data_IF_899037043287
#
_entry.id   IF_899037043287
#
_cell.length_a   1.000
_cell.length_b   1.000
_cell.length_c   1.000
_cell.angle_alpha   90.00
_cell.angle_beta   90.00
_cell.angle_gamma   90.00
#
_symmetry.space_group_name_H-M   'P 1'
#
loop_
_entity.id
_entity.type
_entity.pdbx_description
1 polymer ?
#
# COMPACT_ATOMS: atom_id res chain seq x y z
N UNK A 1 -17.07 -26.87 -5.30
CA UNK A 1 -16.12 -27.59 -6.31
C UNK A 1 -14.66 -27.34 -5.25
N UNK A 2 -14.21 -28.65 -5.03
CA UNK A 2 -12.97 -28.74 -4.57
C UNK A 2 -11.27 -27.74 -4.58
N UNK A 3 -11.06 -26.96 -4.01
CA UNK A 3 -9.97 -26.31 -4.61
C UNK A 3 -8.47 -26.57 -4.84
N UNK A 4 -8.08 -26.40 -5.82
CA UNK A 4 -7.03 -26.98 -6.45
C UNK A 4 -5.88 -26.33 -6.09
N UNK A 5 -4.59 -27.22 -6.59
CA UNK A 5 -3.26 -26.78 -5.66
C UNK A 5 -2.67 -27.53 -6.71
N UNK A 6 -1.57 -26.53 -7.59
CA UNK A 6 -0.28 -27.26 -8.55
C UNK A 6 1.02 -26.91 -7.73
N UNK A 7 1.90 -27.95 -7.89
CA UNK A 7 3.19 -28.30 -7.36
C UNK A 7 4.20 -28.73 -8.12
N UNK A 8 5.78 -28.63 -7.66
CA UNK A 8 6.50 -30.16 -8.06
C UNK A 8 6.89 -30.82 -7.05
N UNK A 9 6.19 -32.41 -7.44
CA UNK A 9 6.15 -33.49 -6.29
C UNK A 9 7.58 -34.36 -5.94
N UNK A 10 7.81 -35.23 -7.02
CA UNK A 10 8.39 -36.43 -7.50
C UNK A 10 9.14 -36.57 -8.00
N UNK A 11 10.22 -37.49 -8.69
CA UNK A 11 10.54 -37.54 -10.07
C UNK A 11 9.42 -38.88 -10.38
N UNK A 12 10.16 -39.78 -11.46
CA UNK A 12 9.52 -40.63 -12.68
C UNK A 12 9.62 -41.97 -11.73
N UNK A 13 10.42 -41.85 -10.99
CA UNK A 13 10.79 -43.23 -10.02
C UNK A 13 10.46 -43.23 -8.66
N UNK A 14 9.70 -41.94 -8.28
CA UNK A 14 9.25 -42.36 -7.14
C UNK A 14 10.12 -41.17 -5.74
N UNK A 15 11.32 -40.53 -6.66
CA UNK A 15 12.56 -40.25 -5.75
C UNK A 15 12.82 -39.09 -5.72
N UNK A 16 13.60 -38.77 -4.72
CA UNK A 16 13.54 -36.92 -4.46
C UNK A 16 14.76 -36.18 -5.53
N UNK A 17 15.59 -37.16 -5.88
CA UNK A 17 16.61 -36.78 -7.06
C UNK A 17 16.88 -38.36 -7.85
N UNK A 18 17.80 -38.16 -8.88
CA UNK A 18 18.24 -38.40 -9.69
C UNK A 18 17.77 -39.49 -11.37
N UNK A 19 16.35 -38.29 -11.36
CA UNK A 19 15.32 -38.30 -12.43
C UNK A 19 16.39 -37.85 -13.65
N UNK A 20 15.52 -38.15 -15.11
CA UNK A 20 15.66 -37.78 -16.15
C UNK A 20 15.28 -36.40 -16.24
N UNK A 21 15.63 -35.06 -16.88
CA UNK A 21 15.21 -33.71 -17.04
C UNK A 21 14.08 -34.21 -18.28
N UNK A 22 12.92 -32.93 -17.46
CA UNK A 22 11.76 -32.75 -17.94
C UNK A 22 10.87 -34.21 -17.41
N UNK A 23 9.54 -34.04 -17.42
CA UNK A 23 8.99 -34.64 -16.89
C UNK A 23 8.16 -35.92 -17.07
N UNK A 24 9.02 -36.74 -17.29
CA UNK A 24 8.92 -38.32 -17.63
C UNK A 24 7.79 -38.90 -17.78
N UNK A 25 6.92 -38.65 -16.78
CA UNK A 25 5.72 -39.88 -16.02
C UNK A 25 4.39 -38.81 -16.06
N UNK A 26 4.88 -37.42 -16.58
CA UNK A 26 3.67 -36.38 -16.70
C UNK A 26 2.50 -35.78 -15.42
N UNK A 27 3.27 -36.53 -14.32
CA UNK A 27 2.94 -36.47 -12.47
C UNK A 27 4.03 -35.44 -12.03
N UNK A 28 5.06 -34.90 -12.34
CA UNK A 28 6.13 -35.13 -11.48
C UNK A 28 5.91 -33.66 -11.31
N UNK A 29 5.36 -32.90 -12.11
CA UNK A 29 4.81 -31.24 -11.94
C UNK A 29 2.96 -31.75 -11.75
N UNK A 30 2.44 -31.10 -10.90
CA UNK A 30 0.94 -31.56 -11.24
C UNK A 30 -0.05 -30.93 -10.39
N UNK A 31 -1.20 -30.95 -10.75
CA UNK A 31 -2.67 -30.28 -10.27
C UNK A 31 -3.40 -31.32 -9.44
N UNK A 32 -3.85 -30.73 -8.36
CA UNK A 32 -4.53 -31.88 -7.62
C UNK A 32 -5.33 -30.84 -6.69
N UNK A 33 -6.27 -31.45 -5.53
CA UNK A 33 -7.27 -31.16 -4.66
C UNK A 33 -5.91 -30.61 -3.35
N UNK A 34 -7.23 -29.76 -2.99
CA UNK A 34 -6.33 -29.15 -1.97
C UNK A 34 -6.20 -30.56 -0.80
N UNK A 35 -5.45 -30.52 -0.03
CA UNK A 35 -5.18 -31.56 1.50
C UNK A 35 -4.71 -30.78 2.49
N UNK A 36 -4.97 -31.39 3.42
CA UNK A 36 -4.27 -30.97 4.97
C UNK A 36 -2.88 -31.81 5.17
N UNK A 37 -1.86 -31.22 5.27
CA UNK A 37 -0.81 -31.01 4.86
C UNK A 37 -0.67 -31.65 6.88
N UNK A 38 -0.11 -32.92 7.05
CA UNK A 38 0.25 -33.67 7.90
C UNK A 38 1.47 -32.72 9.32
N UNK A 39 2.46 -31.80 8.45
CA UNK A 39 3.28 -30.65 8.99
C UNK A 39 2.49 -29.55 8.90
N UNK A 40 0.87 -29.17 8.60
CA UNK A 40 0.37 -27.66 9.11
C UNK A 40 1.00 -27.12 7.67
N UNK A 41 -0.32 -26.35 6.97
CA UNK A 41 0.27 -25.01 6.46
C UNK A 41 0.97 -23.78 6.77
N UNK A 42 1.46 -22.84 6.19
CA UNK A 42 1.37 -21.68 6.64
C UNK A 42 1.35 -20.79 4.99
N UNK A 43 -0.19 -19.85 5.21
CA UNK A 43 -0.65 -19.51 3.78
C UNK A 43 -0.12 -18.02 3.75
N UNK A 44 0.79 -17.91 2.54
CA UNK A 44 1.11 -16.46 2.25
C UNK A 44 -0.13 -15.45 1.00
N UNK A 45 -0.39 -15.04 1.21
CA UNK A 45 -0.99 -14.43 0.06
C UNK A 45 -0.59 -13.18 -0.29
N UNK A 46 -0.16 -12.57 -1.77
CA UNK A 46 0.12 -11.35 -2.43
C UNK A 46 -0.57 -10.45 -1.99
N UNK A 47 -0.33 -9.62 -1.99
CA UNK A 47 -0.94 -8.11 -1.88
C UNK A 47 -1.98 -7.45 -3.71
N UNK A 48 -1.09 -7.84 -3.99
CA UNK A 48 -1.25 -7.29 -5.59
C UNK A 48 -2.06 -8.43 -6.33
N UNK A 49 -3.21 -8.23 -6.85
CA UNK A 49 -4.35 -9.08 -7.53
C UNK A 49 -3.68 -9.39 -9.03
N UNK A 50 -2.96 -8.54 -9.31
CA UNK A 50 -2.39 -8.58 -11.05
C UNK A 50 -1.00 -9.62 -10.84
N UNK A 51 -0.33 -9.55 -9.74
CA UNK A 51 1.04 -10.21 -9.37
C UNK A 51 0.11 -11.37 -8.92
N UNK A 52 -0.81 -12.10 -8.14
CA UNK A 52 -1.82 -13.11 -7.67
C UNK A 52 -2.30 -13.68 -9.40
N UNK A 53 -2.89 -13.46 -10.07
CA UNK A 53 -3.36 -14.03 -11.30
C UNK A 53 -1.73 -14.73 -11.96
N UNK A 54 -0.66 -13.82 -12.33
CA UNK A 54 0.15 -14.25 -12.76
C UNK A 54 0.99 -15.46 -11.95
N UNK A 55 0.85 -15.18 -10.76
CA UNK A 55 1.28 -16.77 -10.02
C UNK A 55 1.04 -17.76 -10.39
N UNK A 56 -0.45 -17.81 -9.95
CA UNK A 56 -1.23 -18.95 -10.41
C UNK A 56 -0.89 -19.30 -11.77
N UNK A 57 -1.12 -18.82 -12.72
CA UNK A 57 -1.34 -18.66 -14.13
C UNK A 57 0.32 -19.47 -14.54
N UNK A 58 1.42 -19.08 -13.78
CA UNK A 58 3.04 -19.24 -14.12
C UNK A 58 2.89 -21.16 -13.52
N UNK A 59 2.51 -21.22 -12.13
CA UNK A 59 1.92 -22.73 -11.85
C UNK A 59 1.34 -23.28 -13.09
N UNK A 60 0.31 -23.11 -13.11
CA UNK A 60 -0.37 -23.90 -13.92
C UNK A 60 0.28 -24.28 -15.42
N UNK A 61 1.05 -23.47 -15.71
CA UNK A 61 2.02 -23.80 -17.13
C UNK A 61 2.92 -24.57 -17.04
N UNK A 62 3.83 -24.33 -15.91
CA UNK A 62 4.70 -25.22 -15.41
C UNK A 62 4.23 -26.58 -14.99
N UNK A 63 2.96 -26.78 -14.91
CA UNK A 63 2.10 -28.44 -14.66
C UNK A 63 2.05 -28.87 -15.98
N UNK A 64 2.05 -28.10 -17.11
CA UNK A 64 1.18 -28.52 -18.05
C UNK A 64 2.94 -28.78 -19.07
N UNK A 65 3.85 -28.31 -18.85
CA UNK A 65 5.09 -28.02 -19.57
C UNK A 65 5.66 -29.39 -19.51
N UNK A 66 5.97 -30.21 -20.32
CA UNK A 66 6.54 -31.70 -20.08
C UNK A 66 7.93 -31.27 -20.27
N UNK A 67 8.78 -30.50 -20.52
CA UNK A 67 10.16 -29.95 -20.39
C UNK A 67 10.63 -29.78 -19.09
N UNK A 68 9.57 -29.73 -18.04
CA UNK A 68 10.23 -29.33 -16.48
C UNK A 68 9.47 -30.60 -15.56
N UNK A 69 10.80 -31.12 -15.36
CA UNK A 69 10.77 -32.47 -14.13
C UNK A 69 10.79 -31.93 -12.76
N UNK A 70 11.12 -33.06 -11.92
CA UNK A 70 11.16 -32.94 -10.31
C UNK A 70 12.70 -33.36 -10.45
N UNK A 71 13.43 -32.44 -9.39
CA UNK A 71 14.84 -32.99 -8.95
C UNK A 71 14.97 -31.98 -7.80
N UNK A 72 15.20 -32.67 -6.70
CA UNK A 72 16.29 -31.49 -5.23
C UNK A 72 17.75 -31.50 -5.58
N UNK A 73 18.39 -31.97 -6.48
CA UNK A 73 19.75 -31.54 -6.80
C UNK A 73 20.02 -30.50 -7.68
N UNK A 74 19.45 -30.55 -9.04
CA UNK A 74 19.20 -30.14 -9.93
C UNK A 74 18.27 -29.11 -10.24
N UNK A 75 17.68 -28.61 -9.00
CA UNK A 75 16.31 -27.75 -8.97
C UNK A 75 16.89 -26.44 -9.32
N UNK A 76 17.64 -25.96 -9.52
CA UNK A 76 17.60 -24.44 -9.92
C UNK A 76 17.92 -24.57 -11.86
N UNK A 77 17.82 -25.79 -12.76
CA UNK A 77 18.05 -25.68 -13.67
C UNK A 77 16.61 -25.21 -14.65
N UNK A 78 15.49 -25.28 -13.58
CA UNK A 78 14.82 -24.46 -14.20
C UNK A 78 14.55 -23.12 -14.49
N UNK A 79 15.21 -22.78 -13.32
CA UNK A 79 15.34 -21.27 -13.01
C UNK A 79 16.45 -20.38 -13.73
N UNK A 80 17.41 -20.90 -13.93
CA UNK A 80 18.53 -21.04 -14.96
C UNK A 80 17.81 -20.69 -16.72
N UNK A 81 17.30 -21.35 -17.09
CA UNK A 81 16.59 -21.34 -18.48
C UNK A 81 15.32 -20.42 -18.46
N UNK A 82 14.43 -20.76 -17.34
CA UNK A 82 13.53 -19.59 -17.38
C UNK A 82 13.34 -18.56 -17.75
N UNK A 83 14.78 -17.54 -16.56
CA UNK A 83 15.26 -16.31 -16.87
C UNK A 83 15.28 -15.55 -18.28
N UNK A 84 15.79 -16.22 -19.09
CA UNK A 84 16.32 -15.81 -20.47
C UNK A 84 15.32 -15.79 -21.34
N UNK A 85 14.04 -16.61 -20.64
CA UNK A 85 12.52 -16.40 -21.65
C UNK A 85 11.55 -15.30 -20.75
N UNK A 86 12.15 -14.85 -19.69
CA UNK A 86 11.24 -13.98 -18.72
C UNK A 86 10.58 -14.10 -17.66
N UNK A 87 10.76 -15.82 -17.45
CA UNK A 87 10.39 -16.47 -15.91
C UNK A 87 9.23 -17.22 -16.73
N UNK A 88 9.06 -17.04 -18.24
CA UNK A 88 7.40 -17.81 -18.45
C UNK A 88 7.66 -19.23 -18.43
N UNK A 89 6.67 -20.24 -17.52
CA UNK A 89 6.63 -21.77 -17.85
C UNK A 89 6.90 -21.85 -19.14
N UNK A 90 5.88 -21.35 -20.16
CA UNK A 90 5.14 -21.59 -21.07
C UNK A 90 6.45 -21.22 -22.55
N UNK A 91 7.19 -21.02 -22.14
CA UNK A 91 8.18 -20.60 -22.92
C UNK A 91 9.48 -21.45 -22.71
N UNK A 92 9.59 -22.30 -21.81
CA UNK A 92 10.41 -23.18 -21.26
C UNK A 92 10.90 -24.40 -22.61
N UNK A 93 11.42 -24.45 -23.70
CA UNK A 93 11.60 -25.73 -24.41
C UNK A 93 12.64 -26.36 -24.11
N UNK A 94 13.70 -26.33 -23.52
CA UNK A 94 14.60 -27.36 -23.07
C UNK A 94 14.36 -28.55 -21.86
N UNK A 95 14.74 -29.45 -21.97
CA UNK A 95 14.29 -30.46 -20.77
C UNK A 95 14.86 -29.78 -19.22
N UNK A 96 14.28 -30.08 -17.95
CA UNK A 96 15.03 -28.96 -16.81
C UNK A 96 14.29 -29.70 -16.04
N UNK A 97 14.91 -29.22 -15.05
CA UNK A 97 14.38 -30.16 -13.27
C UNK A 97 14.04 -28.65 -12.39
N UNK A 98 13.14 -28.53 -11.15
CA UNK A 98 12.83 -27.99 -10.50
C UNK A 98 12.67 -28.92 -8.53
N UNK A 99 12.62 -28.32 -8.07
CA UNK A 99 11.63 -28.63 -6.59
C UNK A 99 10.57 -28.01 -6.72
N UNK A 100 9.97 -28.20 -5.57
CA UNK A 100 8.76 -27.31 -5.55
C UNK A 100 8.61 -25.76 -4.73
N UNK A 101 10.11 -25.77 -4.25
CA UNK A 101 10.15 -24.49 -3.55
C UNK A 101 11.06 -23.43 -4.67
N UNK A 102 11.84 -24.55 -5.70
CA UNK A 102 12.23 -23.24 -7.10
C UNK A 102 11.77 -23.44 -7.84
N UNK A 103 10.09 -23.81 -7.91
CA UNK A 103 8.80 -23.56 -8.99
C UNK A 103 8.34 -22.61 -8.38
N UNK A 104 7.90 -22.33 -7.23
CA UNK A 104 7.43 -21.14 -6.88
C UNK A 104 8.20 -19.76 -6.71
N UNK A 105 9.68 -19.80 -6.89
CA UNK A 105 10.43 -19.28 -6.84
C UNK A 105 10.64 -18.38 -8.37
N UNK A 106 10.26 -19.33 -9.68
CA UNK A 106 10.13 -18.78 -11.11
C UNK A 106 8.59 -18.52 -10.93
N UNK A 107 7.62 -18.82 -10.32
CA UNK A 107 6.26 -18.30 -10.58
C UNK A 107 6.45 -16.82 -9.81
N UNK A 108 6.58 -16.54 -8.95
CA UNK A 108 6.84 -15.27 -8.27
C UNK A 108 7.88 -14.51 -9.58
N UNK A 109 9.03 -14.79 -9.58
CA UNK A 109 9.80 -14.13 -10.68
C UNK A 109 9.05 -13.91 -12.19
N UNK A 110 8.01 -14.61 -12.44
CA UNK A 110 7.42 -14.39 -13.66
C UNK A 110 5.93 -13.39 -13.07
N UNK A 111 5.66 -13.03 -11.75
CA UNK A 111 5.17 -11.75 -11.65
C UNK A 111 5.29 -10.74 -10.97
N UNK A 112 6.54 -10.60 -11.42
CA UNK A 112 7.71 -9.61 -11.04
C UNK A 112 8.05 -9.31 -9.78
N UNK A 113 8.20 -10.56 -8.97
CA UNK A 113 8.92 -10.47 -7.25
C UNK A 113 9.98 -11.29 -7.34
N UNK A 114 10.68 -9.97 -6.95
CA UNK A 114 11.88 -10.55 -7.45
C UNK A 114 12.21 -11.23 -5.66
N UNK A 115 13.08 -12.33 -5.86
CA UNK A 115 13.64 -13.39 -4.09
C UNK A 115 14.87 -13.68 -4.47
N UNK A 116 15.28 -13.71 -3.22
CA UNK A 116 16.51 -14.39 -3.00
C UNK A 116 16.33 -15.82 -3.46
N UNK A 117 17.08 -16.90 -3.87
CA UNK A 117 17.12 -18.62 -3.71
C UNK A 117 16.77 -19.13 -1.99
N UNK A 118 15.35 -19.49 -2.00
CA UNK A 118 15.36 -20.05 -0.88
C UNK A 118 14.56 -21.55 -0.82
N UNK A 119 14.65 -22.45 0.21
CA UNK A 119 13.54 -23.81 -0.02
C UNK A 119 12.70 -23.77 1.48
N UNK A 120 12.07 -24.65 1.39
CA UNK A 120 10.75 -24.29 2.10
C UNK A 120 10.80 -24.04 3.49
N UNK A 121 12.32 -24.17 4.30
CA UNK A 121 12.00 -23.50 5.34
C UNK A 121 12.57 -22.30 5.72
N UNK A 122 12.82 -21.25 4.32
CA UNK A 122 13.22 -19.96 4.49
C UNK A 122 12.58 -19.34 3.63
N UNK A 123 11.59 -20.03 3.00
CA UNK A 123 10.99 -19.47 1.60
C UNK A 123 9.61 -18.27 2.56
N UNK A 124 8.82 -18.52 3.42
CA UNK A 124 7.69 -18.04 4.01
C UNK A 124 8.76 -16.59 4.14
N UNK A 125 10.11 -16.65 5.03
CA UNK A 125 10.78 -15.40 5.58
C UNK A 125 11.43 -14.88 4.39
N UNK A 126 11.55 -15.26 3.18
CA UNK A 126 11.89 -14.71 1.89
C UNK A 126 11.09 -14.28 1.53
N UNK A 127 9.81 -14.58 1.05
CA UNK A 127 8.57 -14.01 0.31
C UNK A 127 8.23 -12.88 0.63
N UNK A 128 7.80 -12.75 2.64
CA UNK A 128 7.26 -11.98 3.37
C UNK A 128 8.29 -10.70 3.16
N UNK A 129 9.52 -10.67 3.45
CA UNK A 129 10.61 -9.96 3.07
C UNK A 129 10.65 -9.06 1.89
N UNK A 130 9.77 -9.20 0.53
CA UNK A 130 9.91 -8.71 -0.19
C UNK A 130 8.57 -7.34 -0.10
N UNK A 131 7.71 -7.73 1.20
CA UNK A 131 7.03 -6.67 1.63
C UNK A 131 5.64 -6.56 0.61
N UNK A 132 5.56 -7.83 0.22
CA UNK A 132 4.36 -8.15 -0.98
C UNK A 132 2.88 -8.87 -0.79
N UNK A 133 3.63 -9.50 0.43
CA UNK A 133 3.35 -10.95 0.62
C UNK A 133 2.84 -10.75 2.35
N UNK A 134 1.55 -11.01 2.92
CA UNK A 134 1.06 -11.28 4.40
C UNK A 134 0.78 -12.79 4.45
N UNK A 135 1.22 -13.34 5.96
CA UNK A 135 0.91 -14.08 6.30
C UNK A 135 -0.68 -14.38 6.90
N UNK A 136 -0.99 -15.54 6.69
CA UNK A 136 -2.58 -16.01 7.15
C UNK A 136 -2.20 -16.66 8.35
N UNK A 137 -2.64 -16.46 9.48
CA UNK A 137 -2.79 -17.02 10.83
C UNK A 137 -3.74 -17.97 11.09
N UNK A 138 -4.72 -17.59 10.81
CA UNK A 138 -6.22 -18.19 11.03
C UNK A 138 -6.40 -19.37 10.51
N UNK A 139 -6.98 -20.81 11.70
CA UNK A 139 -7.47 -21.75 11.40
C UNK A 139 -8.26 -21.96 10.03
N UNK A 140 -9.12 -21.02 9.64
CA UNK A 140 -9.64 -21.26 8.44
C UNK A 140 -9.20 -20.92 7.23
N UNK A 141 -7.50 -20.21 7.18
CA UNK A 141 -6.99 -20.61 6.11
C UNK A 141 -5.79 -21.69 6.37
N UNK A 142 -5.52 -22.33 7.11
CA UNK A 142 -4.29 -23.53 7.42
C UNK A 142 -4.93 -25.00 7.61
N UNK A 143 -6.56 -24.71 7.98
CA UNK A 143 -6.66 -26.07 8.25
C UNK A 143 -7.87 -26.69 7.24
N UNK A 144 -8.45 -25.57 6.19
CA UNK A 144 -9.33 -25.20 5.66
C UNK A 144 -9.19 -24.61 4.03
N UNK A 145 -9.77 -25.35 3.31
CA UNK A 145 -9.59 -24.55 2.02
C UNK A 145 -10.64 -23.52 1.53
N UNK A 146 -11.68 -23.24 1.72
CA UNK A 146 -12.55 -22.50 2.01
C UNK A 146 -12.46 -21.17 1.46
N UNK A 147 -11.59 -20.64 2.62
CA UNK A 147 -11.04 -19.37 2.74
C UNK A 147 -9.70 -18.86 1.88
N UNK A 148 -8.99 -20.12 1.00
CA UNK A 148 -8.08 -19.90 0.08
C UNK A 148 -8.41 -19.01 -1.16
N UNK A 149 -7.41 -18.25 -1.67
CA UNK A 149 -7.72 -17.69 -3.17
C UNK A 149 -6.84 -17.87 -4.25
N UNK A 150 -6.90 -18.06 -5.10
CA UNK A 150 -5.98 -18.30 -6.25
C UNK A 150 -4.70 -17.37 -5.98
N UNK A 151 -3.51 -17.87 -6.35
CA UNK A 151 -1.96 -17.29 -6.14
C UNK A 151 -2.34 -17.35 -4.63
N UNK A 152 -2.95 -17.88 -3.93
CA UNK A 152 -2.26 -18.16 -2.47
C UNK A 152 -0.63 -19.20 -2.77
N UNK A 153 -0.58 -19.01 -1.92
CA UNK A 153 1.10 -19.70 -1.62
C UNK A 153 1.17 -20.46 -0.19
N UNK A 154 0.96 -21.95 -0.29
CA UNK A 154 1.22 -22.42 0.78
C UNK A 154 2.40 -22.98 0.98
N UNK A 155 2.87 -23.26 2.08
CA UNK A 155 4.31 -23.76 2.21
C UNK A 155 4.28 -24.30 3.69
N UNK A 156 4.57 -25.85 4.33
CA UNK A 156 4.53 -26.54 5.26
C UNK A 156 5.51 -25.89 6.27
N UNK A 157 4.82 -25.94 7.41
CA UNK A 157 5.74 -24.86 8.88
C UNK A 157 6.59 -25.56 9.45
N UNK A 158 6.93 -26.82 8.71
CA UNK A 158 8.67 -27.26 9.04
C UNK A 158 9.52 -27.98 7.40
N UNK A 159 10.13 -28.31 7.22
CA UNK A 159 10.95 -29.06 5.55
C UNK A 159 9.83 -29.40 5.40
N UNK A 160 9.30 -29.61 4.13
CA UNK A 160 8.90 -30.39 3.86
C UNK A 160 8.16 -29.86 2.38
N UNK A 161 7.02 -29.33 2.53
CA UNK A 161 6.07 -29.08 1.02
C UNK A 161 5.90 -27.99 0.64
N UNK A 162 5.41 -27.34 -0.75
CA UNK A 162 4.83 -25.86 -0.92
C UNK A 162 3.93 -25.92 -2.25
N UNK A 163 3.11 -25.57 -2.44
CA UNK A 163 1.86 -25.56 -3.16
C UNK A 163 1.53 -24.26 -3.39
N UNK A 164 0.96 -23.91 -5.04
CA UNK A 164 0.56 -22.65 -5.39
C UNK A 164 -1.25 -22.92 -5.66
N UNK A 165 -2.05 -22.19 -5.04
CA UNK A 165 -3.72 -22.54 -5.11
C UNK A 165 -4.04 -21.62 -6.02
N UNK A 166 -4.89 -22.88 -7.15
CA UNK A 166 -4.96 -22.41 -8.18
C UNK A 166 -6.66 -22.09 -8.49
N UNK A 167 -7.59 -22.61 -7.53
CA UNK A 167 -8.91 -21.72 -7.29
C UNK A 167 -9.32 -21.48 -6.80
N UNK A 168 -10.05 -20.05 -5.95
CA UNK A 168 -11.25 -19.78 -5.08
C UNK A 168 -11.70 -21.39 -3.71
N UNK A 169 -11.29 -21.02 -2.79
CA UNK A 169 -12.63 -21.52 -2.37
C UNK A 169 -14.03 -20.89 -2.50
N UNK A 170 -14.91 -21.76 -1.53
CA UNK A 170 -16.56 -21.19 -1.57
C UNK A 170 -16.80 -20.21 -0.86
N UNK A 171 -15.54 -19.73 0.75
CA UNK A 171 -15.69 -18.59 1.30
C UNK A 171 -14.91 -17.58 1.02
N UNK A 172 -14.11 -17.48 -0.19
CA UNK A 172 -12.77 -16.98 -0.45
C UNK A 172 -13.24 -15.21 -0.78
N UNK A 173 -14.74 -15.04 -1.35
CA UNK A 173 -14.80 -13.83 -1.29
C UNK A 173 -13.89 -13.40 -3.12
N UNK A 174 -14.91 -12.96 -4.12
CA UNK A 174 -14.27 -12.51 -4.89
C UNK A 174 -13.13 -11.94 -5.05
N UNK A 175 -12.03 -11.59 -5.93
CA UNK A 175 -10.88 -10.99 -5.86
C UNK A 175 -11.23 -9.34 -6.50
N UNK A 176 -12.05 -8.60 -5.48
CA UNK A 176 -11.58 -7.08 -5.28
C UNK A 176 -10.58 -7.28 -5.86
N UNK A 177 -10.16 -6.55 -7.28
CA UNK A 177 -8.82 -5.86 -7.43
C UNK A 177 -9.12 -4.59 -6.63
N UNK A 178 -7.85 -4.91 -5.64
CA UNK A 178 -7.45 -3.64 -5.00
C UNK A 178 -6.55 -2.50 -5.66
N UNK A 179 -7.42 -1.84 -6.50
CA UNK A 179 -6.75 -0.86 -6.92
C UNK A 179 -6.37 0.39 -5.77
N UNK A 180 -5.25 0.83 -6.24
CA UNK A 180 -4.69 2.00 -5.67
C UNK A 180 -5.50 3.17 -5.58
N UNK A 181 -5.77 4.10 -4.84
CA UNK A 181 -6.28 5.18 -4.94
C UNK A 181 -5.45 5.54 -5.99
N UNK A 182 -5.62 6.65 -7.75
CA UNK A 182 -4.91 6.90 -8.80
C UNK A 182 -4.82 5.41 -9.66
N UNK A 183 -4.61 4.60 -9.67
CA UNK A 183 -4.25 3.34 -10.45
C UNK A 183 -5.41 3.40 -11.92
N UNK A 184 -6.59 3.82 -11.45
CA UNK A 184 -7.46 4.12 -12.28
C UNK A 184 -8.89 5.66 -12.15
N UNK A 185 -9.52 5.77 -12.99
CA UNK A 185 -10.17 6.71 -13.14
C UNK A 185 -11.90 6.39 -12.48
N UNK A 186 -11.83 6.61 -11.42
CA UNK A 186 -13.43 6.50 -10.63
C UNK A 186 -14.39 7.30 -11.11
N UNK A 187 -15.71 6.78 -11.14
CA UNK A 187 -16.59 7.46 -11.41
C UNK A 187 -17.77 6.59 -10.48
N UNK A 188 -19.10 7.11 -10.68
CA UNK A 188 -20.25 6.33 -10.37
C UNK A 188 -20.41 5.40 -10.99
N UNK A 189 -21.01 4.58 -9.93
CA UNK A 189 -21.37 2.68 -9.92
C UNK A 189 -19.93 2.15 -9.72
N UNK A 190 -19.01 2.99 -9.82
CA UNK A 190 -17.70 1.96 -9.01
C UNK A 190 -17.63 1.41 -7.96
N UNK A 191 -16.80 0.05 -7.51
CA UNK A 191 -16.77 0.32 -5.70
C UNK A 191 -15.43 -0.59 -5.99
N UNK A 192 -14.96 -0.16 -4.72
CA UNK A 192 -13.25 -0.83 -4.16
C UNK A 192 -12.97 -0.20 -2.70
N UNK A 193 -11.31 -0.59 -2.56
CA UNK A 193 -10.65 -0.26 -1.83
C UNK A 193 -10.17 1.32 -1.93
N UNK A 194 -10.20 1.59 -3.52
CA UNK A 194 -9.75 3.01 -3.81
C UNK A 194 -10.74 3.78 -3.61
N UNK A 195 -12.08 3.24 -4.07
CA UNK A 195 -12.93 4.36 -3.76
C UNK A 195 -13.74 4.82 -2.36
N UNK A 196 -13.07 3.55 -1.44
CA UNK A 196 -13.23 3.76 0.28
C UNK A 196 -11.90 4.78 0.35
N UNK A 197 -10.85 4.40 -0.11
CA UNK A 197 -10.00 5.50 0.18
C UNK A 197 -10.29 6.70 -0.43
N UNK A 198 -10.55 6.93 -1.41
CA UNK A 198 -10.82 8.42 -1.80
C UNK A 198 -11.90 9.20 -1.02
N UNK A 199 -13.11 8.23 -0.20
CA UNK A 199 -13.93 8.59 0.48
C UNK A 199 -13.42 9.21 1.75
N UNK A 200 -12.43 8.29 2.19
CA UNK A 200 -11.63 8.75 3.49
C UNK A 200 -10.84 10.01 3.53
N UNK A 201 -10.08 10.03 2.31
CA UNK A 201 -9.53 11.37 1.89
C UNK A 201 -10.56 12.60 1.76
N UNK A 202 -11.36 12.75 1.37
CA UNK A 202 -12.63 13.75 1.10
C UNK A 202 -13.20 14.37 2.49
N UNK A 203 -13.37 12.95 3.82
CA UNK A 203 -14.02 13.20 4.79
C UNK A 203 -12.73 13.93 5.79
N UNK A 204 -11.33 13.33 5.47
CA UNK A 204 -10.64 14.26 5.81
C UNK A 204 -10.13 15.81 5.57
N UNK A 205 -10.66 15.63 4.48
CA UNK A 205 -10.22 17.39 3.62
C UNK A 205 -12.23 17.85 4.22
N UNK A 206 -12.63 17.68 4.65
CA UNK A 206 -14.01 18.25 5.18
C UNK A 206 -15.06 18.18 4.65
N UNK A 207 -15.08 17.17 3.03
CA UNK A 207 -16.37 16.75 2.13
C UNK A 207 -16.96 16.06 3.00
N UNK A 208 -18.49 16.13 3.18
CA UNK A 208 -19.24 15.67 3.75
C UNK A 208 -19.91 14.35 3.13
N UNK A 209 -19.63 13.06 3.58
CA UNK A 209 -20.40 12.01 3.26
C UNK A 209 -21.57 11.49 3.99
N UNK A 210 -22.83 12.36 4.84
CA UNK A 210 -23.34 12.22 5.48
C UNK A 210 -24.47 10.63 6.10
N UNK A 211 -24.34 10.42 4.94
CA UNK A 211 -25.27 8.81 4.73
C UNK A 211 -24.77 7.68 4.90
N UNK A 212 -24.20 7.33 3.73
CA UNK A 212 -23.16 6.12 3.40
C UNK A 212 -21.48 6.02 4.04
N UNK A 213 -21.43 7.75 3.91
CA UNK A 213 -19.88 7.60 4.94
C UNK A 213 -18.42 6.91 3.64
N UNK A 214 -17.69 6.61 4.20
CA UNK A 214 -16.77 5.80 3.53
C UNK A 214 -17.23 4.30 3.21
N UNK A 215 -18.10 4.32 2.18
CA UNK A 215 -18.80 2.49 1.96
C UNK A 215 -17.57 1.86 1.31
N UNK A 216 -17.10 2.48 -0.06
CA UNK A 216 -16.29 2.18 -0.90
C UNK A 216 -17.67 1.73 -2.15
N UNK A 217 -18.03 2.41 -2.04
CA UNK A 217 -19.17 2.55 -2.96
C UNK A 217 -19.26 4.24 -3.67
N UNK A 218 -19.27 4.07 -4.89
CA UNK A 218 -18.95 5.33 -5.46
C UNK A 218 -20.31 6.12 -6.46
N UNK A 219 -21.15 6.00 -4.99
CA UNK A 219 -22.57 6.75 -4.74
C UNK A 219 -22.80 7.85 -5.07
N UNK A 220 -24.11 8.64 -5.52
CA UNK A 220 -24.71 9.74 -5.20
C UNK A 220 -23.50 10.76 -4.55
N UNK A 221 -23.52 10.27 -3.30
CA UNK A 221 -23.19 11.11 -2.73
C UNK A 221 -21.28 11.70 -2.73
N UNK A 222 -20.57 10.41 -3.06
CA UNK A 222 -19.24 10.56 -3.21
C UNK A 222 -19.33 11.43 -4.63
N UNK A 223 -20.27 11.34 -5.38
CA UNK A 223 -20.32 12.24 -6.60
C UNK A 223 -20.11 13.48 -6.52
N UNK A 224 -21.38 14.00 -5.55
CA UNK A 224 -21.31 14.88 -4.91
C UNK A 224 -20.48 15.76 -3.88
N UNK A 225 -19.60 15.14 -3.32
CA UNK A 225 -18.57 15.52 -2.45
C UNK A 225 -17.30 15.58 -3.29
N UNK A 226 -16.81 14.76 -4.71
CA UNK A 226 -16.13 15.08 -5.75
C UNK A 226 -16.16 16.21 -6.25
N UNK A 227 -17.90 16.83 -6.72
CA UNK A 227 -17.80 17.70 -7.80
C UNK A 227 -17.11 18.70 -6.53
N UNK A 228 -17.86 19.22 -5.28
CA UNK A 228 -17.80 20.21 -4.37
C UNK A 228 -15.85 20.52 -4.27
N UNK A 229 -15.35 19.34 -4.04
CA UNK A 229 -13.66 19.26 -4.07
C UNK A 229 -13.50 19.87 -5.42
N UNK A 230 -13.54 18.99 -6.40
CA UNK A 230 -13.12 19.81 -8.08
C UNK A 230 -13.26 21.31 -8.13
N UNK A 231 -14.32 22.13 -7.76
CA UNK A 231 -14.74 23.13 -8.05
C UNK A 231 -14.21 24.34 -6.94
N UNK A 232 -14.18 24.21 -5.45
CA UNK A 232 -12.89 24.19 -4.73
C UNK A 232 -11.24 24.28 -5.38
N UNK A 233 -11.00 23.35 -5.75
CA UNK A 233 -9.82 22.90 -6.74
C UNK A 233 -9.37 23.95 -7.82
N UNK A 234 -10.82 24.79 -8.18
CA UNK A 234 -11.07 25.25 -9.74
C UNK A 234 -10.79 23.88 -10.90
N UNK A 235 -10.74 23.31 -11.02
CA UNK A 235 -11.16 21.93 -11.81
C UNK A 235 -12.61 21.62 -12.62
N UNK A 236 -12.15 20.91 -13.33
CA UNK A 236 -13.77 20.39 -14.52
C UNK A 236 -14.66 20.00 -13.60
N UNK A 237 -15.98 20.24 -13.02
CA UNK A 237 -16.81 20.26 -12.09
C UNK A 237 -18.04 18.42 -12.60
N UNK A 238 -16.83 17.58 -12.96
CA UNK A 238 -17.49 16.49 -13.60
C UNK A 238 -18.12 15.07 -12.78
N UNK A 239 -17.15 15.68 -11.56
CA UNK A 239 -17.85 14.43 -11.15
C UNK A 239 -17.30 13.35 -10.52
N UNK A 240 -15.84 13.28 -11.39
CA UNK A 240 -14.79 12.09 -11.99
C UNK A 240 -13.45 12.16 -11.23
N UNK A 241 -13.28 11.20 -10.11
CA UNK A 241 -11.65 10.94 -9.77
C UNK A 241 -10.81 10.63 -10.84
N UNK A 242 -10.28 11.41 -11.76
CA UNK A 242 -9.43 11.58 -12.71
C UNK A 242 -7.99 11.71 -12.41
N UNK A 243 -7.21 12.03 -12.90
CA UNK A 243 -5.60 12.66 -12.77
C UNK A 243 -5.16 13.65 -12.50
N UNK A 244 -6.23 14.17 -13.10
CA UNK A 244 -6.19 16.15 -12.38
C UNK A 244 -6.89 16.23 -10.86
N UNK A 245 -7.52 15.48 -10.45
CA UNK A 245 -8.43 15.51 -9.64
C UNK A 245 -7.70 14.72 -8.48
N UNK A 246 -6.80 13.65 -8.93
CA UNK A 246 -5.92 12.82 -7.94
C UNK A 246 -4.61 13.82 -7.32
N UNK A 247 -4.14 14.62 -8.49
CA UNK A 247 -3.20 15.41 -8.29
C UNK A 247 -3.56 16.57 -7.16
N UNK A 248 -4.69 17.51 -7.51
CA UNK A 248 -4.85 17.80 -6.50
C UNK A 248 -5.66 17.59 -5.08
N UNK A 249 -5.93 16.50 -4.76
CA UNK A 249 -6.25 15.55 -3.73
C UNK A 249 -4.80 15.36 -2.53
N UNK A 250 -3.87 15.06 -3.25
CA UNK A 250 -2.72 14.47 -3.09
C UNK A 250 -2.37 15.61 -2.20
N UNK A 251 -2.46 16.58 -2.97
CA UNK A 251 -1.74 17.81 -3.11
C UNK A 251 -2.08 18.49 -1.74
N UNK A 252 -3.88 18.13 -1.58
CA UNK A 252 -4.58 19.23 -0.44
C UNK A 252 -3.96 18.32 0.66
N UNK A 253 -4.17 16.95 0.71
CA UNK A 253 -3.80 16.13 1.94
C UNK A 253 -2.23 16.23 2.24
N UNK A 254 -1.27 16.92 1.13
CA UNK A 254 0.27 17.30 1.95
C UNK A 254 0.14 18.15 2.68
N UNK A 255 -0.80 19.30 2.23
CA UNK A 255 -1.03 20.69 3.31
C UNK A 255 -1.62 20.62 4.56
N UNK A 256 -2.06 19.33 4.19
CA UNK A 256 -3.05 18.96 6.11
C UNK A 256 -1.78 18.50 6.85
N UNK A 257 -0.77 18.27 6.49
CA UNK A 257 0.50 17.39 6.95
C UNK A 257 1.43 18.58 7.34
N UNK A 258 1.49 19.61 6.66
CA UNK A 258 2.18 21.24 7.32
C UNK A 258 1.63 21.24 8.80
N UNK A 259 2.43 21.30 9.70
CA UNK A 259 2.32 22.28 11.14
C UNK A 259 1.60 23.31 10.43
N UNK A 260 0.23 23.82 10.46
CA UNK A 260 -0.06 25.19 10.72
C UNK A 260 1.16 26.43 11.19
N UNK A 261 1.42 26.81 10.59
CA UNK A 261 2.46 27.97 11.26
C UNK A 261 1.67 27.91 12.67
N UNK A 262 2.17 28.39 13.96
CA UNK A 262 1.74 28.76 15.09
C UNK A 262 1.91 30.11 15.04
N UNK A 263 0.99 31.03 14.84
CA UNK A 263 1.11 32.33 14.44
C UNK A 263 1.36 32.80 16.13
N UNK A 264 2.77 32.86 16.77
CA UNK A 264 3.33 33.56 17.80
C UNK A 264 2.90 34.74 17.63
N UNK A 265 1.86 35.22 18.88
CA UNK A 265 1.33 36.40 18.91
C UNK A 265 1.78 37.56 20.20
N UNK A 266 1.91 38.40 20.22
CA UNK A 266 1.74 39.38 21.36
C UNK A 266 0.79 40.19 21.57
N UNK A 267 0.63 39.82 22.99
CA UNK A 267 -0.82 40.43 23.61
C UNK A 267 -0.25 41.52 24.29
N UNK A 268 -0.78 42.70 24.63
CA UNK A 268 -0.98 43.63 25.36
C UNK A 268 -1.25 43.47 26.91
N UNK A 269 -0.48 43.90 27.52
CA UNK A 269 -0.67 43.27 29.50
C UNK A 269 -1.59 45.08 29.79
N UNK A 270 -2.27 44.84 30.74
CA UNK A 270 -2.79 45.47 31.98
C UNK A 270 -1.77 47.18 32.06
N UNK A 271 -2.07 48.48 31.68
CA UNK A 271 -1.16 49.69 32.28
C UNK A 271 -2.22 50.42 32.74
N UNK A 272 -1.64 51.28 33.82
CA UNK A 272 -2.25 52.37 34.56
C UNK A 272 -2.77 53.27 33.84
N UNK A 273 -2.37 53.46 32.40
CA UNK A 273 -3.16 54.25 31.36
C UNK A 273 -3.67 53.92 30.83
N UNK A 274 -4.55 52.45 31.00
CA UNK A 274 -5.19 51.42 29.51
C UNK A 274 -4.76 51.31 28.53
N UNK A 275 -3.40 52.17 28.37
CA UNK A 275 -2.90 51.67 27.01
C UNK A 275 -1.49 51.77 26.63
N UNK A 276 -1.47 51.44 25.65
CA UNK A 276 0.45 51.45 25.32
C UNK A 276 0.37 51.76 23.47
N UNK A 277 1.65 52.68 23.53
CA UNK A 277 1.85 52.86 22.15
C UNK A 277 2.84 52.08 21.29
N UNK A 278 2.47 51.44 20.25
CA UNK A 278 3.05 51.02 19.06
C UNK A 278 3.87 51.39 18.52
N UNK A 279 5.51 51.72 18.70
CA UNK A 279 6.49 52.71 17.59
C UNK A 279 6.59 51.97 16.50
N UNK A 280 7.19 52.82 15.71
CA UNK A 280 8.74 53.05 14.01
C UNK A 280 9.35 52.16 14.74
N UNK A 281 9.81 51.89 16.07
CA UNK A 281 11.39 51.14 16.21
C UNK A 281 11.01 51.23 17.80
N UNK A 282 12.32 50.30 17.64
CA UNK A 282 12.37 49.70 19.28
C UNK A 282 13.18 50.27 20.41
N UNK A 283 11.77 51.57 20.58
CA UNK A 283 12.59 52.60 22.13
C UNK A 283 11.37 53.60 21.63
N UNK A 284 11.68 54.22 22.95
CA UNK A 284 10.44 55.29 23.14
C UNK A 284 10.66 56.68 22.41
N UNK A 285 11.85 56.99 21.39
CA UNK A 285 12.06 58.02 20.87
C UNK A 285 11.83 57.52 19.60
N UNK A 286 11.33 56.84 19.23
CA UNK A 286 10.36 56.54 17.75
C UNK A 286 9.20 57.23 17.75
N UNK A 287 8.78 57.30 16.29
CA UNK A 287 7.21 57.97 16.35
C UNK A 287 6.64 56.68 16.97
N UNK A 288 5.27 57.24 17.35
CA UNK A 288 4.30 56.48 17.49
C UNK A 288 3.54 56.11 16.50
N UNK A 289 3.45 54.88 15.89
CA UNK A 289 2.13 54.27 14.95
C UNK A 289 0.97 54.35 15.39
N UNK A 290 0.66 53.92 16.88
CA UNK A 290 -0.73 53.61 16.93
C UNK A 290 -0.92 53.77 18.47
N UNK A 291 -1.68 53.55 19.31
CA UNK A 291 -2.14 52.98 20.11
C UNK A 291 -2.56 51.72 20.40
N UNK A 292 -2.64 50.74 21.56
CA UNK A 292 -3.15 49.48 21.96
C UNK A 292 -3.40 49.44 23.13
N UNK A 293 -4.61 48.81 23.21
CA UNK A 293 -5.58 48.57 24.78
C UNK A 293 -5.26 46.95 25.36
N UNK A 294 -4.99 47.04 26.92
CA UNK A 294 -4.89 45.64 26.84
C UNK A 294 -5.43 44.91 26.47
N UNK A 295 -5.26 43.91 26.18
CA UNK A 295 -5.66 42.57 25.43
C UNK A 295 -5.65 42.50 23.90
N UNK A 296 -5.36 43.83 23.31
CA UNK A 296 -4.80 43.61 21.94
C UNK A 296 -4.03 42.79 21.56
N UNK A 297 -3.92 41.92 20.43
CA UNK A 297 -2.85 41.19 19.74
C UNK A 297 -2.39 41.08 18.46
N UNK A 298 -1.22 40.88 18.41
CA UNK A 298 -0.66 41.30 17.14
C UNK A 298 0.44 40.26 16.50
N UNK A 299 0.47 39.80 14.99
CA UNK A 299 1.05 38.65 14.90
C UNK A 299 2.52 39.43 15.52
N UNK A 300 3.45 38.03 16.02
CA UNK A 300 4.71 38.62 16.48
C UNK A 300 5.46 38.45 15.35
N UNK A 301 6.73 39.00 15.27
CA UNK A 301 8.09 38.87 14.32
C UNK A 301 9.19 39.34 15.05
N UNK A 302 9.29 39.77 16.16
CA UNK A 302 10.71 39.36 16.76
C UNK A 302 11.19 40.20 17.91
N UNK A 303 11.76 39.90 19.04
CA UNK A 303 12.02 40.19 19.73
C UNK A 303 13.71 40.80 19.83
N UNK A 304 13.41 42.30 19.92
CA UNK A 304 15.12 43.03 19.75
C UNK A 304 16.02 43.09 21.40
N UNK A 305 17.38 42.85 21.54
CA UNK A 305 18.11 43.03 22.29
C UNK A 305 17.61 43.56 23.68
N UNK A 306 17.02 44.53 23.57
CA UNK A 306 16.87 45.68 24.00
C UNK A 306 15.04 45.25 25.04
N UNK A 307 14.43 43.98 24.60
CA UNK A 307 13.30 43.39 25.08
C UNK A 307 11.76 43.94 24.46
N UNK A 308 12.52 44.97 23.33
CA UNK A 308 10.98 45.10 22.56
C UNK A 308 10.60 44.36 21.65
N UNK A 309 9.19 44.45 21.67
CA UNK A 309 8.15 42.87 20.53
C UNK A 309 7.84 43.83 19.63
N UNK A 310 8.93 43.35 18.27
CA UNK A 310 8.11 43.40 16.71
C UNK A 310 7.10 42.88 16.41
N UNK A 311 5.88 43.63 16.28
CA UNK A 311 4.75 43.11 16.01
C UNK A 311 4.30 43.69 14.38
N UNK A 312 3.62 43.20 13.49
CA UNK A 312 2.67 43.64 12.52
C UNK A 312 1.53 44.45 12.90
N UNK A 313 1.50 45.28 12.30
CA UNK A 313 0.43 46.57 12.00
C UNK A 313 0.38 47.14 10.85
N UNK A 314 -1.25 47.32 10.46
CA UNK A 314 -1.60 47.70 9.01
C UNK A 314 -0.26 47.64 7.88
N UNK A 315 0.11 46.35 7.63
CA UNK A 315 0.77 46.09 6.80
C UNK A 315 2.48 46.76 6.53
N UNK A 316 2.90 46.53 8.25
CA UNK A 316 4.08 47.42 8.69
C UNK A 316 4.42 46.97 9.58
N UNK A 317 5.83 46.85 10.10
CA UNK A 317 6.61 46.35 11.73
C UNK A 317 6.34 47.33 12.53
N UNK A 318 5.53 47.45 13.94
CA UNK A 318 5.55 48.14 14.74
C UNK A 318 6.46 47.70 16.20
N UNK A 319 6.96 48.74 16.88
CA UNK A 319 7.38 48.31 18.07
C UNK A 319 6.40 48.21 19.93
N UNK A 320 6.56 46.90 20.58
CA UNK A 320 5.82 47.41 21.57
C UNK A 320 6.61 46.96 22.66
N UNK A 321 7.09 47.81 24.03
CA UNK A 321 7.68 47.44 25.15
C UNK A 321 7.58 46.18 25.56
N UNK A 322 8.59 45.14 25.69
CA UNK A 322 8.29 43.97 26.69
C UNK A 322 7.71 44.22 27.81
N UNK A 323 7.89 45.08 28.45
CA UNK A 323 7.07 45.31 29.72
C UNK A 323 6.07 45.55 29.73
N UNK A 324 5.41 46.09 28.51
CA UNK A 324 4.03 45.83 28.41
C UNK A 324 3.23 44.73 27.38
N UNK A 325 4.28 43.48 27.22
CA UNK A 325 3.75 43.31 26.21
C UNK A 325 4.28 41.84 26.92
N UNK A 326 3.40 40.65 26.01
CA UNK A 326 3.96 39.48 26.13
C UNK A 326 4.01 38.33 24.97
N UNK A 327 4.84 37.58 24.39
CA UNK A 327 4.99 36.84 23.34
C UNK A 327 4.36 35.38 24.42
N UNK A 328 3.45 35.06 22.97
CA UNK A 328 2.13 33.34 23.59
C UNK A 328 1.80 32.87 22.43
#
# INVERSE_FOLDING_TARGET
MAVKVGSARIDENGRAHGGKAGNQMGKELSVQNWYRHSKGWRVLRCMDSAKVEKIAAAMEAACRNRNIGYDQYERLTLYNLAKAVGFDPVRVANPCETDCSALVRVCLAFAGIATENFRTPTQAKAMLATGQFVELTGKKYTDFSDYLRRGDVLVTRAQGHTVVVLSNGSKAGSLKVEHQLGDRLLKKGMSGSDVRELQQNLLKLGYALPKYGADGDYGAETVDAVKTFQKKSGLETDGIHGSNTHKSLTAALEALKEPKPVLTTVVILSTEDGSVNVRAGNGTQYAILRSAKAGDTFNYVATAANGWNAVEIDNQVGWVSGRYSRVI
#
